data_IF_695420898876
#
_entry.id   IF_695420898876
#
_cell.length_a   1.000
_cell.length_b   1.000
_cell.length_c   1.000
_cell.angle_alpha   90.00
_cell.angle_beta   90.00
_cell.angle_gamma   90.00
#
_symmetry.space_group_name_H-M   'P 1'
#
loop_
_entity.id
_entity.type
_entity.pdbx_description
1 polymer ?
#
# COMPACT_ATOMS: atom_id res chain seq x y z
N UNK A 1 73.81 63.63 100.92
CA UNK A 1 73.54 62.29 100.59
C UNK A 1 73.53 62.21 99.02
N UNK A 2 74.77 61.16 98.22
CA UNK A 2 74.34 59.97 97.57
C UNK A 2 73.16 60.56 96.59
N UNK A 3 73.34 60.18 95.38
CA UNK A 3 74.30 59.49 94.74
C UNK A 3 73.68 59.65 93.22
N UNK A 4 74.81 59.40 92.29
CA UNK A 4 75.20 58.84 90.92
C UNK A 4 74.15 58.51 90.16
N UNK A 5 74.07 58.52 88.67
CA UNK A 5 73.04 57.94 87.73
C UNK A 5 72.92 58.88 86.45
N UNK A 6 74.08 58.44 85.40
CA UNK A 6 73.87 58.27 84.12
C UNK A 6 73.27 58.04 83.51
N UNK A 7 73.74 58.33 82.31
CA UNK A 7 73.36 58.42 80.69
C UNK A 7 73.02 57.73 79.79
N UNK A 8 71.62 56.65 79.43
CA UNK A 8 71.70 55.70 78.79
C UNK A 8 70.32 55.60 77.78
N UNK A 9 70.58 55.19 76.49
CA UNK A 9 69.60 54.72 75.50
C UNK A 9 68.11 54.96 75.35
N UNK A 10 67.77 55.91 75.02
CA UNK A 10 66.72 56.40 74.21
C UNK A 10 66.60 55.96 72.82
N UNK A 11 67.25 55.35 72.36
CA UNK A 11 67.31 54.34 70.93
C UNK A 11 66.62 53.38 70.00
N UNK A 12 65.58 53.89 69.23
CA UNK A 12 64.73 53.02 68.73
C UNK A 12 65.14 52.01 67.97
N UNK A 13 64.41 50.74 67.81
CA UNK A 13 65.17 49.69 68.04
C UNK A 13 64.41 49.37 66.47
N UNK A 14 66.03 49.01 66.07
CA UNK A 14 65.65 48.82 64.26
C UNK A 14 64.70 48.16 63.78
N UNK A 15 63.75 46.98 64.09
CA UNK A 15 62.69 46.05 64.21
C UNK A 15 61.76 46.93 63.36
N UNK A 16 61.58 47.57 64.62
CA UNK A 16 60.45 48.88 64.03
C UNK A 16 60.05 49.40 62.68
N UNK A 17 61.36 49.58 62.24
CA UNK A 17 61.01 50.35 60.70
C UNK A 17 60.70 49.42 59.84
N UNK A 18 61.61 47.80 60.00
CA UNK A 18 61.26 46.45 59.25
C UNK A 18 60.16 46.34 58.36
N UNK A 19 59.48 46.25 59.78
CA UNK A 19 58.20 46.04 60.23
C UNK A 19 56.84 46.60 58.95
N UNK A 20 57.32 48.10 58.81
CA UNK A 20 56.60 49.24 58.27
C UNK A 20 56.92 48.70 56.57
N UNK A 21 58.10 48.55 56.39
CA UNK A 21 58.12 48.36 54.71
C UNK A 21 57.90 46.37 54.49
N UNK A 22 57.95 46.15 55.11
CA UNK A 22 57.10 44.54 54.90
C UNK A 22 55.30 44.54 54.71
N UNK A 23 54.79 45.29 55.27
CA UNK A 23 53.49 45.66 55.19
C UNK A 23 53.38 46.06 54.11
N UNK A 24 53.82 46.56 52.66
CA UNK A 24 53.29 46.89 51.73
C UNK A 24 53.54 46.10 51.03
N UNK A 25 54.40 45.03 51.08
CA UNK A 25 54.58 43.21 50.03
C UNK A 25 53.32 42.59 50.10
N UNK A 26 53.35 42.36 51.43
CA UNK A 26 52.37 41.07 51.90
C UNK A 26 50.85 41.63 51.60
N UNK A 27 50.32 42.35 50.35
CA UNK A 27 49.05 42.87 50.60
C UNK A 27 48.78 42.15 49.14
N UNK A 28 49.51 42.42 47.88
CA UNK A 28 49.65 41.38 46.56
C UNK A 28 49.92 40.25 46.85
N UNK A 29 50.07 39.88 47.89
CA UNK A 29 50.75 38.23 48.32
C UNK A 29 49.44 37.82 48.88
N UNK A 30 48.42 38.23 49.41
CA UNK A 30 47.33 37.82 50.19
C UNK A 30 46.54 37.34 49.02
N UNK A 31 46.10 39.14 47.94
CA UNK A 31 45.33 38.49 46.86
C UNK A 31 45.60 37.88 45.76
N UNK A 32 46.73 37.41 45.44
CA UNK A 32 47.59 36.71 44.63
C UNK A 32 46.85 34.80 45.30
N UNK A 33 46.68 34.87 46.64
CA UNK A 33 46.39 33.90 47.08
C UNK A 33 45.08 33.59 47.09
N UNK A 34 44.50 34.49 47.39
CA UNK A 34 42.30 34.68 47.29
C UNK A 34 42.26 34.37 45.47
N UNK A 35 42.95 34.99 44.82
CA UNK A 35 42.86 34.47 43.11
C UNK A 35 42.74 33.47 42.63
N UNK A 36 44.55 32.80 43.49
CA UNK A 36 44.43 31.59 43.51
C UNK A 36 43.78 30.23 43.77
N UNK A 37 43.17 30.51 45.38
CA UNK A 37 41.54 29.77 45.95
C UNK A 37 40.78 29.90 44.85
N UNK A 38 40.36 30.76 44.26
CA UNK A 38 38.86 31.59 43.63
C UNK A 38 39.56 30.56 42.07
N UNK A 39 40.17 31.23 41.62
CA UNK A 39 40.83 30.16 40.41
C UNK A 39 41.01 28.79 40.47
N UNK A 40 41.34 28.48 41.64
CA UNK A 40 41.29 26.76 41.53
C UNK A 40 39.45 26.32 41.76
N UNK A 41 39.26 26.68 42.48
CA UNK A 41 37.72 26.60 42.74
C UNK A 41 37.09 26.63 41.43
N UNK A 42 37.42 27.90 41.07
CA UNK A 42 36.77 27.93 39.19
C UNK A 42 37.05 26.68 38.42
N UNK A 43 38.36 26.30 38.47
CA UNK A 43 38.72 25.02 37.86
C UNK A 43 38.09 23.56 38.41
N UNK A 44 38.09 23.07 39.16
CA UNK A 44 37.02 22.21 39.94
C UNK A 44 35.39 22.29 39.98
N UNK A 45 34.85 23.16 39.62
CA UNK A 45 33.60 23.48 39.41
C UNK A 45 33.41 23.10 37.53
N UNK A 46 34.48 24.07 37.13
CA UNK A 46 34.54 23.67 35.46
C UNK A 46 34.70 22.28 35.39
N UNK A 47 35.64 21.71 35.87
CA UNK A 47 35.75 20.08 35.51
C UNK A 47 34.37 19.65 36.59
N UNK A 48 33.77 19.70 37.39
CA UNK A 48 32.27 19.15 38.18
C UNK A 48 31.57 18.95 36.88
N UNK A 49 31.51 20.04 35.99
CA UNK A 49 30.50 20.52 34.76
C UNK A 49 30.51 19.53 34.04
N UNK A 50 31.53 18.25 33.70
CA UNK A 50 31.76 18.00 32.91
C UNK A 50 30.58 16.77 33.19
N UNK A 51 30.68 16.45 34.78
CA UNK A 51 29.98 15.23 35.40
C UNK A 51 27.70 15.32 34.59
N UNK A 52 27.82 13.91 34.18
CA UNK A 52 26.03 14.31 33.68
C UNK A 52 25.32 13.62 34.83
N UNK A 53 25.77 12.86 35.77
CA UNK A 53 25.01 12.54 37.18
C UNK A 53 24.48 13.74 37.70
N UNK A 54 24.81 15.08 38.44
CA UNK A 54 24.82 16.07 38.90
C UNK A 54 23.52 16.84 37.98
N UNK A 55 23.48 16.78 36.53
CA UNK A 55 22.19 16.99 35.78
C UNK A 55 21.30 16.21 35.63
N UNK A 56 21.51 14.81 35.30
CA UNK A 56 20.79 13.82 35.56
C UNK A 56 19.45 13.97 36.39
N UNK A 57 19.48 14.20 37.91
CA UNK A 57 18.01 14.37 38.32
C UNK A 57 17.06 15.70 38.21
N UNK A 58 17.78 16.53 37.81
CA UNK A 58 16.86 18.01 37.52
C UNK A 58 16.76 17.48 36.14
N UNK A 59 17.39 17.53 35.14
CA UNK A 59 16.56 16.81 34.01
C UNK A 59 15.61 15.53 34.01
N UNK A 60 15.84 14.97 35.16
CA UNK A 60 14.69 13.77 35.27
C UNK A 60 13.39 14.78 36.03
N UNK A 61 13.89 15.54 37.17
CA UNK A 61 12.36 16.43 37.10
C UNK A 61 11.68 16.76 36.28
N UNK A 62 12.30 17.60 35.67
CA UNK A 62 11.53 18.27 34.46
C UNK A 62 10.63 17.53 33.49
N UNK A 63 11.46 17.03 33.27
CA UNK A 63 10.83 15.51 32.14
C UNK A 63 9.69 15.09 33.04
N UNK A 64 9.83 14.62 34.61
CA UNK A 64 9.06 14.10 35.54
C UNK A 64 7.79 15.03 35.66
N UNK A 65 7.93 16.31 35.46
CA UNK A 65 6.78 17.58 35.55
C UNK A 65 5.97 17.92 34.25
N UNK A 66 6.74 17.26 33.02
CA UNK A 66 6.21 17.65 31.77
C UNK A 66 5.88 16.02 31.75
N UNK A 67 4.01 16.45 31.29
CA UNK A 67 3.03 15.57 30.98
C UNK A 67 3.39 14.69 29.57
N UNK A 68 4.61 14.07 29.36
CA UNK A 68 4.76 13.45 28.10
C UNK A 68 4.13 12.27 27.66
N UNK A 69 2.44 12.28 27.57
CA UNK A 69 1.60 11.26 27.55
C UNK A 69 0.77 11.61 26.65
N UNK A 70 0.61 10.82 25.54
CA UNK A 70 -0.64 11.29 24.56
C UNK A 70 -1.49 11.78 25.25
N UNK A 71 -2.25 13.01 24.69
CA UNK A 71 -3.57 13.56 25.25
C UNK A 71 -4.39 13.38 24.31
N UNK A 72 -4.13 13.52 22.78
CA UNK A 72 -4.49 13.41 21.55
C UNK A 72 -4.24 12.59 20.72
N UNK A 73 -5.39 12.02 19.57
CA UNK A 73 -4.79 11.99 18.74
C UNK A 73 -5.56 11.29 17.30
N UNK A 74 -4.94 12.65 16.10
CA UNK A 74 -5.96 13.21 15.75
C UNK A 74 -5.54 12.43 14.22
N UNK A 75 -6.88 12.15 13.42
CA UNK A 75 -6.54 11.11 12.26
C UNK A 75 -6.98 11.93 10.98
N UNK A 76 -6.60 11.81 9.67
CA UNK A 76 -7.17 12.56 8.52
C UNK A 76 -6.51 11.98 7.55
N UNK A 77 -7.55 12.13 6.37
CA UNK A 77 -7.76 11.29 5.28
C UNK A 77 -8.37 10.12 4.96
N UNK A 78 -8.90 9.29 6.19
CA UNK A 78 -9.88 8.17 6.19
C UNK A 78 -11.14 8.75 5.71
N UNK A 79 -11.52 7.49 4.29
CA UNK A 79 -12.75 7.59 3.75
C UNK A 79 -13.27 6.04 4.42
N UNK A 80 -12.87 5.01 3.49
CA UNK A 80 -12.59 3.53 3.48
C UNK A 80 -12.26 2.73 4.82
N UNK A 81 -11.06 3.36 5.11
CA UNK A 81 -10.29 2.45 5.95
C UNK A 81 -11.16 2.65 7.17
N UNK A 82 -11.06 1.32 8.34
CA UNK A 82 -11.89 1.61 9.24
C UNK A 82 -11.08 1.99 10.34
N UNK A 83 -11.78 2.66 11.39
CA UNK A 83 -11.21 3.48 12.47
C UNK A 83 -10.48 2.56 13.61
N UNK A 84 -11.12 1.07 13.49
CA UNK A 84 -10.76 0.01 14.94
C UNK A 84 -9.50 -0.16 14.47
N UNK A 85 -9.30 -0.59 13.55
CA UNK A 85 -8.21 -1.03 12.20
C UNK A 85 -6.85 -0.27 12.71
N UNK A 86 -7.62 0.99 12.25
CA UNK A 86 -5.97 1.91 12.26
C UNK A 86 -5.73 2.19 13.47
N UNK A 87 -6.75 2.47 14.38
CA UNK A 87 -6.34 2.39 15.73
C UNK A 87 -5.08 1.72 16.54
N UNK A 88 -5.77 0.43 16.09
CA UNK A 88 -5.03 -0.88 16.51
C UNK A 88 -3.46 -1.00 15.71
N UNK A 89 -3.52 -0.61 14.69
CA UNK A 89 -2.22 -0.51 13.87
C UNK A 89 -1.36 0.52 14.43
N UNK A 90 -1.99 2.06 14.98
CA UNK A 90 -0.99 2.79 15.41
C UNK A 90 -1.07 2.64 16.88
N UNK A 91 -1.26 1.41 17.73
CA UNK A 91 -0.72 0.79 18.31
C UNK A 91 -0.49 1.32 19.75
N UNK A 92 -0.94 2.40 20.13
CA UNK A 92 -0.83 3.13 21.15
C UNK A 92 -2.30 4.05 21.59
N UNK A 93 -2.67 4.25 22.70
CA UNK A 93 -3.63 4.75 23.23
C UNK A 93 -3.12 6.21 23.88
N UNK A 94 -4.90 6.98 24.37
CA UNK A 94 -4.55 7.89 25.39
C UNK A 94 -3.87 7.65 26.57
N UNK A 95 -3.17 8.37 26.81
CA UNK A 95 -2.62 8.33 28.17
C UNK A 95 -0.81 7.37 27.87
N UNK A 96 -1.02 6.75 27.22
CA UNK A 96 0.30 6.50 26.68
C UNK A 96 1.85 6.91 27.04
N UNK A 97 2.99 6.59 27.21
CA UNK A 97 4.29 7.41 26.67
C UNK A 97 4.65 8.00 25.34
N UNK A 98 4.40 9.43 24.85
CA UNK A 98 5.02 9.81 23.86
C UNK A 98 6.66 9.54 23.67
N UNK A 99 7.55 9.16 24.01
CA UNK A 99 8.95 9.48 24.05
C UNK A 99 8.83 7.92 23.88
N UNK A 100 8.42 6.80 24.18
CA UNK A 100 8.23 5.51 23.92
C UNK A 100 7.65 4.57 22.65
N UNK A 101 6.51 6.20 21.96
CA UNK A 101 6.49 6.21 20.68
C UNK A 101 6.55 5.55 19.43
N UNK A 102 7.23 4.26 18.39
CA UNK A 102 8.16 4.28 17.65
C UNK A 102 7.04 4.58 16.17
N UNK A 103 6.95 5.93 15.74
CA UNK A 103 6.39 6.65 14.57
C UNK A 103 6.42 6.03 13.66
N UNK A 104 7.88 5.19 12.97
CA UNK A 104 8.42 4.55 11.73
C UNK A 104 7.52 3.41 12.03
N UNK A 105 7.45 2.54 12.75
CA UNK A 105 7.14 1.04 12.87
C UNK A 105 5.15 1.16 12.93
N UNK A 106 4.94 2.69 13.83
CA UNK A 106 3.23 2.79 13.30
C UNK A 106 3.19 3.08 11.71
N UNK A 107 3.78 3.59 11.20
CA UNK A 107 3.79 4.07 9.73
C UNK A 107 3.85 2.93 9.20
N UNK A 108 5.29 1.99 9.25
CA UNK A 108 4.91 0.79 8.46
C UNK A 108 3.17 -0.06 8.68
N UNK A 109 3.15 -0.42 9.76
CA UNK A 109 1.72 -1.24 10.36
C UNK A 109 0.68 -0.01 9.53
N UNK A 110 0.69 0.98 8.92
CA UNK A 110 -0.69 1.63 8.56
C UNK A 110 -0.37 1.68 7.19
N UNK A 111 0.70 1.70 6.56
CA UNK A 111 1.14 1.84 5.39
C UNK A 111 0.72 -0.15 4.64
N UNK A 112 0.71 -0.91 6.19
CA UNK A 112 0.35 -2.38 5.73
C UNK A 112 -1.22 -2.27 5.53
N UNK A 113 -2.07 -1.52 6.24
CA UNK A 113 -3.35 -2.31 5.81
C UNK A 113 -4.10 -1.89 4.28
N UNK A 114 -5.26 -2.42 4.15
CA UNK A 114 -6.15 -2.16 2.88
C UNK A 114 -6.55 -0.95 2.84
N UNK A 115 -6.73 -0.87 1.73
CA UNK A 115 -7.35 0.62 0.79
C UNK A 115 -6.04 2.14 1.02
N UNK A 116 -4.91 1.91 2.01
CA UNK A 116 -3.35 2.81 2.20
C UNK A 116 -3.23 2.83 0.79
N UNK A 117 -2.49 4.11 0.30
CA UNK A 117 -1.23 4.01 -0.40
C UNK A 117 -0.17 4.53 0.58
N UNK A 118 -0.15 5.69 0.99
CA UNK A 118 0.88 6.09 2.21
C UNK A 118 0.27 6.74 3.71
N UNK A 119 1.20 7.03 4.27
CA UNK A 119 1.03 7.36 6.02
C UNK A 119 1.88 8.56 5.92
N UNK A 120 1.53 9.31 6.60
CA UNK A 120 2.14 10.44 7.43
C UNK A 120 1.95 10.35 8.84
N UNK A 121 3.09 9.85 9.92
CA UNK A 121 2.81 9.61 10.93
C UNK A 121 3.55 10.66 11.89
N UNK A 122 3.19 11.93 12.52
CA UNK A 122 3.62 13.06 13.20
C UNK A 122 3.30 12.55 14.85
N UNK A 123 4.83 12.94 15.36
CA UNK A 123 4.55 13.18 17.11
C UNK A 123 4.90 14.83 17.04
N UNK A 124 3.97 15.32 17.94
CA UNK A 124 3.90 16.96 18.46
C UNK A 124 3.73 17.19 20.08
N UNK A 125 4.84 17.53 20.28
CA UNK A 125 5.24 17.69 21.86
C UNK A 125 4.17 18.86 22.11
N UNK A 126 3.70 18.31 23.59
CA UNK A 126 3.88 17.51 24.78
C UNK A 126 3.66 16.14 24.26
N UNK A 127 2.27 16.45 23.48
CA UNK A 127 1.42 14.70 23.64
C UNK A 127 0.47 14.59 22.42
N UNK A 128 0.87 15.16 21.57
CA UNK A 128 -0.11 14.71 20.12
C UNK A 128 0.25 14.60 19.41
N UNK A 129 -0.41 12.83 18.87
CA UNK A 129 0.08 12.26 17.45
C UNK A 129 -0.73 12.90 16.38
N UNK A 130 -0.33 13.02 15.05
CA UNK A 130 -1.05 13.28 14.14
C UNK A 130 -1.03 12.13 13.13
N UNK A 131 -2.06 11.64 12.57
CA UNK A 131 -1.82 10.58 11.28
C UNK A 131 -2.77 11.02 10.48
N UNK A 132 -1.74 11.30 9.05
CA UNK A 132 -2.74 12.04 7.93
C UNK A 132 -2.37 10.54 7.28
N UNK A 133 -3.22 9.83 6.36
CA UNK A 133 -3.32 8.80 5.56
C UNK A 133 -3.68 9.13 4.07
N UNK A 134 -3.18 8.95 3.10
CA UNK A 134 -3.82 8.75 1.75
C UNK A 134 -4.35 7.26 1.19
N UNK A 135 -5.78 7.32 0.81
CA UNK A 135 -6.27 6.21 0.39
C UNK A 135 -6.45 5.63 -0.59
N UNK A 136 -5.82 4.76 -1.16
CA UNK A 136 -6.10 3.96 -2.42
C UNK A 136 -7.48 3.74 -3.11
N UNK A 137 -8.05 4.57 -3.53
CA UNK A 137 -9.95 3.78 -3.99
C UNK A 137 -9.58 3.28 -5.29
N UNK A 138 -10.45 1.90 -4.67
CA UNK A 138 -10.28 0.75 -5.95
C UNK A 138 -11.76 1.55 -6.91
N UNK A 139 -10.80 1.70 -8.24
CA UNK A 139 -11.12 1.99 -9.51
C UNK A 139 -11.50 0.92 -10.29
N UNK A 140 -11.26 -0.49 -10.50
CA UNK A 140 -11.86 -1.37 -11.46
C UNK A 140 -11.13 -2.68 -10.37
N UNK A 141 -12.01 -3.75 -11.19
CA UNK A 141 -11.55 -4.97 -11.05
C UNK A 141 -11.24 -5.82 -11.90
N UNK A 142 -9.68 -6.21 -11.52
CA UNK A 142 -8.66 -6.72 -12.83
C UNK A 142 -8.31 -8.04 -12.81
N UNK A 143 -8.86 -8.89 -13.94
CA UNK A 143 -9.01 -10.75 -14.25
C UNK A 143 -7.23 -10.70 -15.12
N UNK A 144 -6.10 -11.39 -14.33
CA UNK A 144 -5.01 -11.43 -15.39
C UNK A 144 -5.02 -12.96 -14.67
N UNK A 145 -4.77 -14.35 -15.46
CA UNK A 145 -4.58 -15.73 -15.45
C UNK A 145 -5.67 -16.04 -14.71
N UNK A 146 -6.59 -16.12 -14.83
CA UNK A 146 -8.04 -16.70 -13.53
C UNK A 146 -7.80 -16.06 -12.50
N UNK A 147 -7.30 -14.85 -12.13
CA UNK A 147 -7.18 -14.44 -11.02
C UNK A 147 -7.57 -13.07 -10.96
N UNK A 148 -8.71 -12.50 -9.74
CA UNK A 148 -9.13 -11.16 -9.80
C UNK A 148 -8.42 -9.88 -8.54
N UNK A 149 -8.09 -9.16 -9.08
CA UNK A 149 -7.40 -8.03 -8.03
C UNK A 149 -7.99 -6.77 -7.86
N UNK A 150 -8.30 -6.06 -7.16
CA UNK A 150 -8.96 -4.48 -7.23
C UNK A 150 -7.55 -3.94 -7.54
N UNK A 151 -8.01 -2.98 -8.67
CA UNK A 151 -7.24 -1.47 -9.29
C UNK A 151 -7.11 -0.54 -8.60
N UNK A 152 -6.30 0.39 -8.78
CA UNK A 152 -6.46 2.18 -8.72
C UNK A 152 -6.54 2.53 -10.27
N UNK A 153 -7.14 3.77 -10.04
CA UNK A 153 -7.01 4.69 -11.15
C UNK A 153 -5.52 4.54 -12.45
N UNK A 154 -4.62 4.56 -11.73
CA UNK A 154 -3.12 3.95 -12.16
C UNK A 154 -2.79 2.55 -12.63
N UNK A 155 -3.51 1.95 -12.22
CA UNK A 155 -3.31 0.47 -12.16
C UNK A 155 -2.74 -0.59 -11.11
N UNK A 156 -2.32 0.19 -10.09
CA UNK A 156 -1.69 -0.43 -8.75
C UNK A 156 -2.90 -1.43 -8.32
N UNK A 157 -2.08 -2.74 -7.76
CA UNK A 157 -2.99 -3.43 -6.99
C UNK A 157 -3.69 -2.35 -5.67
N UNK A 158 -4.55 -2.79 -5.12
CA UNK A 158 -5.59 -2.55 -3.43
C UNK A 158 -5.32 -3.82 -2.97
N UNK A 159 -5.13 -3.86 -1.76
CA UNK A 159 -5.31 -5.18 -1.05
C UNK A 159 -6.65 -5.35 -0.69
N UNK A 160 -7.19 -6.91 -0.94
CA UNK A 160 -8.95 -7.15 -0.67
C UNK A 160 -9.02 -7.22 0.95
N UNK A 161 -7.94 -6.94 2.02
CA UNK A 161 -7.78 -7.89 3.35
C UNK A 161 -8.61 -7.32 4.52
N UNK A 162 -9.96 -6.37 3.96
CA UNK A 162 -10.68 -5.61 4.82
C UNK A 162 -12.09 -5.58 5.01
N UNK A 163 -12.36 -6.51 3.77
CA UNK A 163 -13.96 -6.19 3.21
C UNK A 163 -14.81 -6.67 4.17
N UNK A 164 -15.73 -5.20 4.65
CA UNK A 164 -16.97 -5.45 5.64
C UNK A 164 -17.66 -5.43 5.11
N UNK A 165 -18.77 -6.59 4.54
CA UNK A 165 -20.32 -6.18 4.01
C UNK A 165 -20.80 -5.61 2.81
N UNK A 166 -20.79 -4.16 3.63
CA UNK A 166 -21.11 -2.56 2.21
C UNK A 166 -19.89 -2.35 1.14
N UNK A 167 -19.06 -2.73 1.90
CA UNK A 167 -17.58 -2.52 0.69
C UNK A 167 -17.53 -3.43 -0.29
N UNK A 168 -17.31 -4.71 -0.26
CA UNK A 168 -18.00 -5.90 -1.14
C UNK A 168 -19.10 -5.41 -2.29
N UNK A 169 -20.45 -5.04 -1.75
CA UNK A 169 -21.44 -4.99 -2.31
C UNK A 169 -20.72 -3.62 -3.32
N UNK A 170 -20.30 -2.73 -2.95
CA UNK A 170 -19.69 -1.45 -3.67
C UNK A 170 -18.52 -2.20 -5.00
N UNK A 171 -17.92 -2.75 -4.47
CA UNK A 171 -16.83 -3.71 -5.28
C UNK A 171 -17.90 -4.13 -6.88
N UNK A 172 -19.14 -4.82 -6.25
CA UNK A 172 -19.63 -5.71 -7.70
C UNK A 172 -20.33 -4.53 -8.38
N UNK A 173 -20.09 -3.52 -8.41
CA UNK A 173 -20.29 -2.33 -9.33
C UNK A 173 -18.96 -1.86 -9.70
N UNK A 174 -17.87 -1.81 -9.92
CA UNK A 174 -16.71 -1.51 -10.25
C UNK A 174 -16.69 -2.36 -11.53
N UNK A 175 -16.03 -1.58 -13.19
CA UNK A 175 -16.12 -2.06 -13.84
C UNK A 175 -14.92 -3.43 -14.00
N UNK A 176 -15.24 -4.56 -14.84
CA UNK A 176 -13.88 -5.96 -15.08
C UNK A 176 -13.30 -5.26 -15.94
N UNK A 177 -11.91 -5.35 -15.69
CA UNK A 177 -10.86 -5.39 -17.10
C UNK A 177 -10.25 -6.60 -17.37
N UNK A 178 -9.68 -7.12 -18.30
CA UNK A 178 -9.47 -8.56 -18.21
C UNK A 178 -8.04 -8.80 -19.27
N UNK A 179 -7.01 -9.11 -18.59
CA UNK A 179 -6.23 -9.74 -19.67
C UNK A 179 -4.71 -8.58 -19.40
N UNK A 180 -3.20 -9.07 -19.77
CA UNK A 180 -2.06 -8.53 -19.46
C UNK A 180 -2.45 -7.20 -19.92
N UNK A 181 -1.38 -6.29 -18.59
CA UNK A 181 -1.25 -4.75 -18.95
C UNK A 181 -2.92 -3.94 -19.20
N UNK A 182 -3.85 -4.57 -18.76
CA UNK A 182 -5.06 -4.37 -18.88
C UNK A 182 -5.80 -3.02 -17.48
N UNK A 183 -4.65 -3.31 -16.27
CA UNK A 183 -4.38 -2.42 -15.07
C UNK A 183 -3.81 -1.02 -15.30
N UNK A 184 -3.05 -0.99 -16.31
CA UNK A 184 -2.55 0.18 -16.16
C UNK A 184 -3.06 1.09 -17.61
N UNK A 185 -3.80 0.47 -18.32
CA UNK A 185 -4.62 1.40 -19.20
C UNK A 185 -6.03 1.41 -19.10
N UNK A 186 -6.85 0.85 -17.79
CA UNK A 186 -7.70 1.07 -17.69
C UNK A 186 -8.45 2.63 -17.64
N UNK A 187 -7.15 3.27 -16.70
CA UNK A 187 -7.97 4.73 -16.80
C UNK A 187 -8.46 5.51 -17.65
N UNK A 188 -7.82 4.91 -18.83
CA UNK A 188 -8.53 6.07 -20.07
C UNK A 188 -9.14 5.42 -20.53
N UNK A 189 -9.53 4.34 -20.77
CA UNK A 189 -10.96 3.58 -21.26
C UNK A 189 -12.26 3.87 -20.87
N UNK A 190 -11.82 3.83 -19.28
CA UNK A 190 -12.80 3.65 -18.38
C UNK A 190 -13.19 5.51 -17.91
N UNK A 191 -12.60 6.40 -18.48
CA UNK A 191 -12.99 8.09 -18.78
C UNK A 191 -13.56 8.11 -20.03
N UNK A 192 -13.34 6.95 -20.71
CA UNK A 192 -13.82 7.24 -22.16
C UNK A 192 -15.26 6.52 -22.16
N UNK A 193 -15.53 5.73 -21.37
CA UNK A 193 -16.70 4.86 -21.18
C UNK A 193 -17.56 5.92 -19.84
N UNK A 194 -17.13 6.29 -19.08
CA UNK A 194 -18.04 7.47 -18.09
C UNK A 194 -18.49 8.89 -19.08
N UNK A 195 -17.29 8.70 -20.68
CA UNK A 195 -18.06 10.22 -21.37
C UNK A 195 -19.10 9.50 -21.91
N UNK A 196 -19.41 8.46 -22.23
CA UNK A 196 -20.59 7.67 -23.18
C UNK A 196 -21.15 6.80 -21.96
N UNK A 197 -22.49 7.31 -21.08
CA UNK A 197 -22.94 6.37 -20.23
C UNK A 197 -23.93 5.43 -20.85
N UNK A 198 -24.44 5.66 -22.00
CA UNK A 198 -25.22 5.11 -22.75
C UNK A 198 -24.72 3.54 -22.92
N UNK A 199 -23.36 3.56 -23.94
CA UNK A 199 -22.62 2.77 -23.91
C UNK A 199 -22.15 2.05 -22.90
N UNK A 200 -22.03 2.56 -21.54
CA UNK A 200 -21.30 1.67 -20.45
C UNK A 200 -21.75 1.00 -19.59
N UNK A 201 -23.17 1.28 -19.45
CA UNK A 201 -24.24 0.61 -18.33
C UNK A 201 -24.42 -0.71 -19.22
N UNK A 202 -24.11 -0.92 -20.92
CA UNK A 202 -24.21 -2.29 -21.44
C UNK A 202 -23.06 -2.61 -21.52
N UNK A 203 -21.84 -2.34 -21.02
CA UNK A 203 -20.49 -3.48 -20.74
C UNK A 203 -20.79 -4.20 -19.24
N UNK A 204 -20.37 -5.16 -19.58
CA UNK A 204 -19.84 -5.98 -18.35
C UNK A 204 -18.47 -6.14 -18.21
N UNK A 205 -17.54 -6.46 -19.12
CA UNK A 205 -16.18 -6.72 -19.25
C UNK A 205 -15.52 -5.85 -20.38
N UNK A 206 -14.36 -5.21 -20.39
CA UNK A 206 -13.52 -4.99 -21.30
C UNK A 206 -11.92 -5.59 -21.55
N UNK A 207 -12.06 -6.94 -22.33
CA UNK A 207 -10.76 -7.11 -22.76
C UNK A 207 -9.54 -6.24 -23.10
N UNK A 208 -8.40 -6.60 -22.44
CA UNK A 208 -7.43 -5.86 -23.57
C UNK A 208 -6.20 -6.85 -24.21
N UNK A 209 -6.42 -6.50 -26.16
CA UNK A 209 -6.14 -7.61 -26.47
C UNK A 209 -4.45 -6.86 -26.73
N UNK A 210 -3.92 -8.01 -26.86
CA UNK A 210 -1.99 -7.99 -27.41
C UNK A 210 -1.32 -6.49 -26.97
N UNK A 211 -1.98 -6.17 -25.54
CA UNK A 211 -1.32 -4.96 -24.68
C UNK A 211 -1.22 -3.52 -25.62
N UNK A 212 -2.30 -3.68 -26.03
CA UNK A 212 -2.65 -2.33 -27.22
C UNK A 212 -4.37 -2.01 -27.50
N UNK A 213 -5.08 -3.24 -28.52
CA UNK A 213 -6.56 -2.87 -28.60
C UNK A 213 -7.75 -3.20 -27.05
N UNK A 214 -8.42 -2.54 -27.29
CA UNK A 214 -10.19 -3.17 -26.19
C UNK A 214 -11.07 -4.14 -27.31
N UNK A 215 -11.17 -4.86 -26.84
CA UNK A 215 -12.45 -5.32 -27.12
C UNK A 215 -13.67 -5.41 -25.75
N UNK A 216 -14.71 -4.91 -26.02
CA UNK A 216 -15.88 -4.85 -24.84
C UNK A 216 -16.89 -5.79 -25.14
N UNK A 217 -16.58 -6.67 -24.32
CA UNK A 217 -18.34 -7.80 -23.82
C UNK A 217 -19.61 -7.25 -23.11
N UNK A 218 -20.18 -6.90 -23.64
CA UNK A 218 -21.57 -6.20 -23.09
C UNK A 218 -22.37 -7.20 -22.62
N UNK A 219 -23.27 -7.30 -21.35
CA UNK A 219 -24.51 -8.08 -20.62
C UNK A 219 -25.70 -8.81 -21.42
N UNK A 220 -25.15 -8.68 -23.02
CA UNK A 220 -26.03 -9.95 -23.35
C UNK A 220 -25.05 -11.18 -24.48
N UNK A 221 -23.42 -10.52 -24.32
CA UNK A 221 -22.25 -11.30 -24.38
C UNK A 221 -21.85 -10.75 -26.21
N UNK A 222 -22.71 -10.17 -26.41
CA UNK A 222 -22.14 -8.84 -27.93
C UNK A 222 -20.96 -8.76 -27.67
N UNK A 223 -19.84 -8.90 -28.49
CA UNK A 223 -18.21 -7.84 -28.50
C UNK A 223 -18.20 -7.32 -29.49
N UNK A 224 -18.12 -6.03 -29.12
CA UNK A 224 -17.38 -4.32 -29.31
C UNK A 224 -15.97 -4.74 -29.70
N UNK A 225 -15.45 -4.39 -30.66
CA UNK A 225 -14.20 -4.54 -30.98
C UNK A 225 -13.48 -2.91 -31.34
N UNK A 226 -12.83 -2.44 -30.38
CA UNK A 226 -12.19 -0.95 -30.47
C UNK A 226 -11.30 -1.09 -31.64
N UNK A 227 -10.97 0.23 -32.23
CA UNK A 227 -9.65 0.65 -32.53
C UNK A 227 -8.50 0.76 -31.58
N UNK A 228 -7.22 0.91 -32.00
CA UNK A 228 -5.74 1.35 -31.24
C UNK A 228 -6.09 2.70 -31.28
N UNK A 229 -6.15 3.14 -29.64
CA UNK A 229 -5.91 4.79 -29.84
C UNK A 229 -7.06 5.71 -30.08
N UNK A 230 -8.23 5.31 -30.35
CA UNK A 230 -9.09 6.00 -30.90
C UNK A 230 -10.25 5.59 -30.58
N UNK A 231 -10.29 5.34 -29.72
CA UNK A 231 -11.46 4.53 -28.39
C UNK A 231 -12.60 5.14 -28.35
N UNK A 232 -12.03 6.69 -27.53
CA UNK A 232 -13.05 7.56 -27.53
C UNK A 232 -14.43 7.89 -28.85
N UNK A 233 -13.51 8.17 -30.07
CA UNK A 233 -14.75 9.00 -31.26
C UNK A 233 -15.45 7.29 -31.67
N UNK A 234 -14.74 6.14 -31.52
CA UNK A 234 -15.07 4.83 -31.32
C UNK A 234 -16.75 4.67 -30.61
N UNK A 235 -16.25 4.99 -29.24
CA UNK A 235 -17.59 4.72 -28.09
C UNK A 235 -18.48 6.12 -29.11
N UNK A 236 -17.99 7.16 -28.85
CA UNK A 236 -19.22 8.28 -29.41
C UNK A 236 -19.73 7.67 -30.65
N UNK A 237 -19.25 6.92 -32.02
CA UNK A 237 -20.06 7.10 -32.54
C UNK A 237 -20.88 5.63 -32.28
N UNK A 238 -20.40 4.70 -31.40
CA UNK A 238 -21.40 4.00 -30.66
C UNK A 238 -22.64 4.32 -30.17
N UNK A 239 -22.17 5.11 -29.15
CA UNK A 239 -23.44 6.10 -28.45
C UNK A 239 -24.61 6.43 -29.30
N UNK A 240 -23.89 7.22 -30.47
CA UNK A 240 -24.95 7.75 -31.54
C UNK A 240 -25.93 7.01 -32.21
N UNK A 241 -25.22 5.76 -32.48
CA UNK A 241 -25.82 4.72 -32.90
C UNK A 241 -26.87 3.60 -32.44
N UNK A 242 -26.22 3.74 -31.12
CA UNK A 242 -27.78 3.06 -30.06
C UNK A 242 -28.66 4.29 -29.34
N UNK A 243 -28.62 5.54 -29.84
CA UNK A 243 -28.90 6.57 -29.61
C UNK A 243 -30.37 6.54 -31.20
N UNK A 244 -29.57 6.38 -32.29
CA UNK A 244 -30.56 6.20 -33.40
C UNK A 244 -31.31 5.16 -33.95
N UNK A 245 -30.61 3.88 -33.54
CA UNK A 245 -31.40 2.52 -33.99
C UNK A 245 -31.26 1.81 -32.99
N UNK A 246 -30.95 1.62 -31.87
CA UNK A 246 -30.79 0.65 -30.56
C UNK A 246 -30.00 -0.54 -30.60
N UNK A 247 -28.28 -0.17 -31.87
CA UNK A 247 -27.75 -1.11 -32.14
C UNK A 247 -27.61 -2.31 -30.50
N UNK A 248 -27.62 -1.60 -29.78
CA UNK A 248 -27.13 -2.71 -28.53
C UNK A 248 -28.47 -3.48 -27.90
N UNK A 249 -29.47 -3.56 -28.19
CA UNK A 249 -30.55 -3.81 -27.91
C UNK A 249 -30.86 -5.09 -28.79
N UNK A 250 -29.90 -5.26 -29.92
CA UNK A 250 -30.24 -6.36 -30.55
C UNK A 250 -29.56 -7.44 -30.46
N UNK A 251 -30.16 -8.61 -31.13
CA UNK A 251 -29.23 -9.87 -30.94
C UNK A 251 -28.62 -9.97 -31.97
N UNK A 252 -26.54 -9.49 -31.47
CA UNK A 252 -25.94 -9.78 -32.76
C UNK A 252 -24.53 -10.50 -32.14
N UNK A 253 -23.40 -10.88 -32.82
CA UNK A 253 -22.44 -11.57 -31.97
C UNK A 253 -21.51 -10.23 -31.82
N UNK A 254 -20.89 -9.68 -32.74
CA UNK A 254 -20.06 -8.74 -32.60
C UNK A 254 -19.91 -7.47 -33.57
N UNK A 255 -19.62 -5.90 -33.35
CA UNK A 255 -19.71 -5.29 -33.54
C UNK A 255 -18.01 -4.84 -33.99
N UNK A 256 -17.48 -4.71 -35.34
CA UNK A 256 -16.28 -4.27 -35.20
C UNK A 256 -16.36 -2.76 -35.40
N UNK A 257 -15.48 -1.82 -34.61
CA UNK A 257 -15.46 -0.50 -35.23
C UNK A 257 -14.03 -0.03 -35.39
N UNK A 258 -13.28 -0.87 -34.97
CA UNK A 258 -11.42 -0.48 -35.49
C UNK A 258 -11.58 0.19 -36.69
N UNK A 259 -12.27 0.56 -38.04
CA UNK A 259 -12.10 1.07 -38.75
C UNK A 259 -13.15 2.38 -38.69
N UNK A 260 -12.64 3.54 -39.15
CA UNK A 260 -13.21 4.94 -38.45
C UNK A 260 -14.12 5.09 -39.61
N UNK A 261 -14.14 4.77 -40.62
CA UNK A 261 -15.22 4.80 -42.02
C UNK A 261 -16.28 3.99 -42.23
N UNK A 262 -16.28 2.59 -41.75
CA UNK A 262 -17.28 1.89 -41.59
C UNK A 262 -17.32 0.72 -40.26
N UNK A 263 -18.76 0.33 -40.06
CA UNK A 263 -18.98 -0.64 -39.08
C UNK A 263 -18.91 -2.27 -39.42
N UNK A 264 -18.58 -3.30 -39.30
CA UNK A 264 -18.93 -4.73 -39.73
C UNK A 264 -19.90 -5.32 -38.31
N UNK A 265 -20.94 -5.51 -38.23
CA UNK A 265 -22.22 -6.17 -37.86
C UNK A 265 -22.13 -7.55 -37.85
N UNK A 266 -21.67 -8.30 -37.04
CA UNK A 266 -22.02 -9.65 -36.98
C UNK A 266 -23.43 -10.04 -36.94
N UNK A 267 -24.42 -11.13 -37.22
CA UNK A 267 -25.17 -11.49 -36.56
C UNK A 267 -25.87 -12.95 -36.30
N UNK A 268 -26.84 -13.59 -35.06
CA UNK A 268 -26.71 -14.82 -35.10
C UNK A 268 -27.53 -15.01 -36.68
N UNK A 269 -26.85 -17.05 -37.11
CA UNK A 269 -27.28 -17.01 -38.64
C UNK A 269 -28.92 -17.23 -37.60
N UNK A 270 -29.75 -17.02 -39.06
CA UNK A 270 -31.49 -17.05 -38.68
C UNK A 270 -32.05 -18.68 -38.34
N UNK A 271 -32.84 -18.57 -37.20
CA UNK A 271 -32.81 -19.80 -36.99
C UNK A 271 -33.72 -21.13 -37.65
N UNK A 272 -34.61 -20.34 -38.87
CA UNK A 272 -35.04 -21.59 -39.78
C UNK A 272 -34.18 -21.91 -40.69
N UNK A 273 -32.73 -21.27 -40.92
CA UNK A 273 -32.12 -21.74 -42.38
C UNK A 273 -30.97 -23.10 -41.90
N UNK A 274 -31.19 -23.51 -40.53
CA UNK A 274 -30.57 -24.99 -40.36
C UNK A 274 -31.54 -26.19 -40.33
N UNK A 275 -32.98 -25.81 -40.74
CA UNK A 275 -33.78 -27.18 -40.67
C UNK A 275 -34.28 -27.39 -41.70
N UNK A 276 -34.35 -26.74 -42.94
CA UNK A 276 -34.85 -26.36 -44.04
C UNK A 276 -34.01 -26.82 -45.51
N UNK A 277 -32.88 -27.07 -45.13
CA UNK A 277 -31.48 -27.43 -46.79
C UNK A 277 -30.91 -28.84 -45.59
N UNK A 278 -31.34 -29.70 -45.13
CA UNK A 278 -30.87 -31.08 -45.10
C UNK A 278 -31.41 -32.32 -45.68
N UNK A 279 -31.05 -32.20 -47.29
CA UNK A 279 -31.93 -33.27 -47.95
C UNK A 279 -31.71 -34.79 -47.34
N UNK A 280 -33.02 -35.38 -47.15
CA UNK A 280 -33.12 -36.78 -46.22
C UNK A 280 -32.28 -37.94 -47.10
N UNK A 281 -31.40 -38.37 -46.64
CA UNK A 281 -30.75 -39.38 -47.17
C UNK A 281 -31.34 -40.37 -46.73
N UNK A 282 -31.63 -41.55 -47.38
CA UNK A 282 -32.71 -42.66 -47.37
C UNK A 282 -31.95 -43.64 -46.36
N UNK A 283 -32.85 -44.26 -45.57
CA UNK A 283 -32.21 -45.75 -44.71
C UNK A 283 -31.76 -46.86 -45.41
N UNK A 284 -31.08 -47.53 -45.38
CA UNK A 284 -30.26 -48.59 -45.90
C UNK A 284 -31.77 -49.96 -45.46
N UNK A 285 -31.95 -50.78 -46.71
CA UNK A 285 -32.52 -52.00 -46.40
C UNK A 285 -31.39 -53.03 -46.09
N UNK A 286 -32.83 -53.32 -44.91
CA UNK A 286 -32.68 -54.96 -44.49
C UNK A 286 -33.07 -56.14 -45.58
N UNK A 287 -32.16 -56.94 -45.53
CA UNK A 287 -32.57 -57.73 -46.29
C UNK A 287 -31.11 -59.09 -46.28
N UNK A 288 -31.81 -60.34 -45.68
CA UNK A 288 -30.81 -61.67 -45.31
C UNK A 288 -30.90 -62.20 -46.96
N UNK A 289 -30.22 -63.36 -47.23
CA UNK A 289 -30.13 -64.79 -46.36
C UNK A 289 -29.04 -65.43 -45.94
N UNK A 290 -29.40 -67.05 -45.73
CA UNK A 290 -28.20 -67.42 -44.89
C UNK A 290 -28.12 -69.21 -45.52
N UNK A 291 -27.00 -70.27 -45.09
CA UNK A 291 -25.58 -70.56 -45.26
C UNK A 291 -25.99 -71.69 -46.00
N UNK A 292 -24.42 -72.47 -46.37
CA UNK A 292 -24.11 -73.25 -45.49
C UNK A 292 -22.69 -73.28 -45.14
N UNK A 293 -21.54 -74.33 -44.67
CA UNK A 293 -21.79 -75.14 -43.53
C UNK A 293 -20.32 -75.68 -43.56
N UNK A 294 -19.99 -76.23 -42.33
CA UNK A 294 -18.56 -77.25 -42.20
C UNK A 294 -17.28 -76.03 -41.66
N UNK A 295 -16.67 -76.48 -40.85
CA UNK A 295 -16.91 -77.88 -39.40
C UNK A 295 -15.48 -77.46 -38.73
N UNK A 296 -15.82 -78.06 -37.68
CA UNK A 296 -14.83 -78.53 -36.08
C UNK A 296 -13.94 -77.25 -35.90
N UNK A 297 -13.15 -77.16 -34.64
CA UNK A 297 -13.05 -78.21 -33.41
C UNK A 297 -13.47 -77.79 -32.10
N UNK A 298 -13.82 -78.64 -31.03
CA UNK A 298 -13.24 -78.14 -29.32
C UNK A 298 -12.81 -78.95 -28.67
N UNK A 299 -12.26 -78.87 -27.17
CA UNK A 299 -13.55 -78.34 -26.01
C UNK A 299 -12.97 -77.55 -25.18
N UNK A 300 -12.66 -77.14 -23.90
CA UNK A 300 -13.34 -77.87 -22.79
C UNK A 300 -13.39 -76.83 -21.40
N UNK A 301 -14.29 -77.17 -20.45
CA UNK A 301 -14.42 -76.24 -19.13
C UNK A 301 -15.19 -75.66 -19.10
N UNK A 302 -16.85 -75.91 -18.25
CA UNK A 302 -16.68 -76.23 -17.16
C UNK A 302 -16.40 -75.07 -15.67
N UNK A 303 -17.46 -74.92 -15.21
CA UNK A 303 -18.52 -74.76 -15.29
C UNK A 303 -19.93 -74.17 -14.05
N UNK A 304 -21.31 -74.19 -14.17
CA UNK A 304 -22.48 -73.76 -13.57
C UNK A 304 -22.43 -72.76 -12.47
N UNK A 305 -23.96 -72.43 -12.13
CA UNK A 305 -24.47 -71.52 -11.20
C UNK A 305 -24.41 -69.72 -11.48
N UNK A 306 -25.46 -69.37 -11.38
CA UNK A 306 -26.86 -68.91 -11.66
C UNK A 306 -28.03 -68.57 -10.94
N UNK A 307 -28.63 -67.76 -11.29
CA UNK A 307 -30.11 -66.80 -10.59
C UNK A 307 -29.64 -65.31 -9.81
N UNK A 308 -30.15 -64.36 -10.61
CA UNK A 308 -30.74 -63.36 -9.95
C UNK A 308 -30.95 -63.06 -8.46
N UNK A 309 -30.52 -61.71 -8.27
CA UNK A 309 -30.77 -61.11 -6.34
C UNK A 309 -30.84 -59.61 -6.61
N UNK A 310 -30.96 -59.14 -6.51
CA UNK A 310 -31.71 -57.54 -5.38
C UNK A 310 -30.94 -57.29 -4.54
N UNK A 311 -30.32 -55.97 -4.11
CA UNK A 311 -30.01 -54.85 -3.61
C UNK A 311 -30.16 -55.09 -1.59
N UNK A 312 -29.22 -54.95 -1.09
CA UNK A 312 -29.25 -54.69 0.06
C UNK A 312 -29.55 -53.94 0.81
N UNK A 313 -30.35 -53.41 2.15
CA UNK A 313 -29.52 -51.99 2.87
C UNK A 313 -28.79 -51.71 3.73
N UNK A 314 -28.40 -50.12 4.19
CA UNK A 314 -27.65 -49.93 4.98
C UNK A 314 -27.67 -50.21 6.32
N UNK A 315 -26.77 -50.47 6.83
CA UNK A 315 -26.49 -51.28 8.78
C UNK A 315 -26.40 -49.89 9.43
N UNK A 316 -27.04 -50.05 11.00
CA UNK A 316 -27.67 -48.81 11.86
C UNK A 316 -26.38 -49.14 12.52
N UNK A 317 -25.98 -47.99 13.22
CA UNK A 317 -24.62 -47.46 14.58
C UNK A 317 -25.81 -48.28 16.24
N UNK A 318 -24.44 -48.54 16.88
CA UNK A 318 -24.90 -48.84 17.98
C UNK A 318 -24.00 -47.12 18.95
N UNK A 319 -24.73 -47.90 20.58
CA UNK A 319 -24.27 -46.74 21.30
C UNK A 319 -24.12 -47.14 22.67
N UNK A 320 -23.26 -46.88 23.40
CA UNK A 320 -23.15 -46.96 24.76
C UNK A 320 -22.38 -48.33 24.60
N UNK A 321 -21.45 -49.27 26.03
CA UNK A 321 -21.28 -48.64 26.79
C UNK A 321 -19.80 -48.55 27.71
N UNK A 322 -19.80 -47.39 28.72
CA UNK A 322 -18.30 -47.15 29.47
C UNK A 322 -17.56 -48.10 30.27
N UNK A 323 -16.36 -48.16 29.75
CA UNK A 323 -15.39 -48.27 31.37
C UNK A 323 -14.00 -47.80 30.95
N UNK A 324 -13.16 -47.92 32.28
CA UNK A 324 -11.94 -48.22 31.76
C UNK A 324 -10.89 -46.60 31.74
N UNK A 325 -10.07 -46.22 32.42
CA UNK A 325 -8.66 -45.78 32.67
C UNK A 325 -8.06 -44.81 31.63
N UNK A 326 -6.92 -44.16 32.36
CA UNK A 326 -6.49 -42.99 32.21
C UNK A 326 -4.96 -42.80 31.45
N UNK A 327 -4.54 -42.71 30.62
CA UNK A 327 -3.56 -42.32 29.52
C UNK A 327 -3.13 -41.43 28.92
N UNK A 328 -3.16 -40.26 28.92
CA UNK A 328 -2.40 -39.29 27.86
C UNK A 328 -0.85 -39.63 27.49
N UNK A 329 -0.26 -39.36 26.17
CA UNK A 329 0.86 -39.80 25.79
C UNK A 329 1.92 -39.28 25.76
N UNK A 330 3.09 -39.88 25.16
CA UNK A 330 4.26 -39.14 24.96
C UNK A 330 4.60 -38.51 24.11
N UNK A 331 5.14 -37.30 23.59
CA UNK A 331 5.71 -36.43 22.74
C UNK A 331 6.55 -37.01 21.85
N UNK A 332 6.12 -36.47 20.10
CA UNK A 332 7.10 -36.85 18.98
C UNK A 332 8.73 -36.89 18.43
N UNK A 333 9.35 -38.05 18.20
CA UNK A 333 10.78 -37.46 18.05
C UNK A 333 10.76 -36.17 17.16
N UNK A 334 12.16 -35.67 17.56
CA UNK A 334 12.53 -34.48 16.80
C UNK A 334 13.28 -35.28 15.05
N UNK A 335 12.26 -34.26 13.87
CA UNK A 335 12.86 -34.47 12.42
C UNK A 335 14.33 -33.55 12.35
N UNK A 336 15.68 -34.47 11.88
CA UNK A 336 16.54 -33.53 11.71
C UNK A 336 15.89 -33.59 10.10
N UNK A 337 16.41 -32.12 9.35
CA UNK A 337 16.27 -31.70 8.31
C UNK A 337 18.03 -31.19 7.65
N UNK A 338 18.43 -31.60 6.56
CA UNK A 338 19.81 -31.63 6.09
C UNK A 338 20.61 -30.29 5.82
N UNK A 339 21.72 -30.78 5.92
CA UNK A 339 23.44 -29.66 4.95
C UNK A 339 22.54 -29.21 3.94
N UNK A 340 23.02 -27.66 3.56
CA UNK A 340 22.70 -27.85 1.96
C UNK A 340 24.46 -27.95 1.86
N UNK A 341 24.73 -28.03 0.69
CA UNK A 341 25.89 -27.82 -0.21
C UNK A 341 26.42 -26.62 -0.04
N UNK A 342 28.13 -26.12 -0.54
CA UNK A 342 28.39 -25.14 -0.59
C UNK A 342 28.45 -24.78 -2.25
N UNK A 343 28.23 -23.55 -2.40
CA UNK A 343 27.89 -23.00 -3.28
C UNK A 343 29.29 -21.78 -4.05
N UNK A 344 29.92 -22.52 -4.87
CA UNK A 344 31.24 -22.17 -5.67
C UNK A 344 31.34 -20.34 -5.59
N UNK A 345 32.34 -19.75 -5.29
CA UNK A 345 32.62 -18.43 -5.30
C UNK A 345 32.38 -18.00 -6.39
N UNK A 346 32.42 -16.56 -6.69
CA UNK A 346 32.40 -15.81 -8.14
C UNK A 346 33.08 -14.77 -7.83
N UNK A 347 33.68 -14.55 -8.43
CA UNK A 347 34.20 -12.98 -8.70
C UNK A 347 33.43 -11.64 -8.43
N UNK A 348 34.29 -10.50 -8.08
CA UNK A 348 33.97 -9.19 -7.45
C UNK A 348 33.65 -8.67 -8.43
N UNK A 349 32.51 -7.78 -8.58
CA UNK A 349 32.07 -6.80 -9.92
C UNK A 349 33.45 -5.97 -10.26
N UNK A 350 33.62 -5.52 -11.66
CA UNK A 350 34.39 -4.82 -11.90
C UNK A 350 34.25 -3.30 -11.55
N UNK A 351 35.26 -2.06 -10.81
CA UNK A 351 34.87 -1.03 -10.73
C UNK A 351 34.58 -0.20 -12.04
N UNK A 352 33.43 0.50 -11.85
CA UNK A 352 33.33 1.70 -13.51
C UNK A 352 33.60 3.41 -12.86
N UNK A 353 34.17 3.63 -13.99
CA UNK A 353 35.16 4.72 -13.65
C UNK A 353 34.62 6.11 -13.38
N UNK A 354 35.00 7.19 -12.43
CA UNK A 354 34.39 8.29 -12.34
C UNK A 354 34.47 8.98 -13.37
N UNK A 355 33.67 9.52 -13.88
CA UNK A 355 32.72 10.69 -15.05
C UNK A 355 32.62 11.97 -14.65
N UNK A 356 33.35 13.10 -14.49
CA UNK A 356 33.65 14.31 -13.51
C UNK A 356 33.07 15.33 -15.04
N UNK A 357 31.51 15.66 -14.97
CA UNK A 357 31.27 16.92 -15.77
C UNK A 357 31.77 18.19 -15.42
N UNK A 358 32.94 18.24 -15.90
CA UNK A 358 33.18 19.77 -16.09
C UNK A 358 32.23 20.97 -16.53
N UNK A 359 32.03 22.60 -15.96
CA UNK A 359 30.95 23.12 -16.01
C UNK A 359 30.77 24.26 -17.12
N UNK A 360 29.64 24.16 -18.63
CA UNK A 360 29.70 24.75 -18.56
C UNK A 360 28.49 25.94 -18.51
N UNK A 361 28.85 27.17 -18.07
CA UNK A 361 27.48 28.01 -17.58
C UNK A 361 26.70 28.44 -18.72
N UNK A 362 25.19 28.29 -19.22
CA UNK A 362 24.43 28.63 -19.93
C UNK A 362 23.34 30.09 -19.76
N UNK A 363 22.98 30.86 -19.96
CA UNK A 363 22.86 32.21 -19.59
C UNK A 363 21.46 32.06 -19.33
N UNK A 364 21.37 33.00 -17.87
CA UNK A 364 19.83 33.37 -17.55
C UNK A 364 19.20 33.74 -18.45
N UNK A 365 17.69 33.22 -18.90
CA UNK A 365 16.56 33.39 -19.83
C UNK A 365 15.89 34.20 -18.96
N UNK A 366 15.82 35.67 -19.65
CA UNK A 366 14.82 36.61 -18.56
C UNK A 366 13.86 36.60 -18.36
N UNK A 367 13.18 36.93 -17.16
CA UNK A 367 11.64 36.62 -16.84
C UNK A 367 10.87 37.84 -17.59
N UNK A 368 9.49 37.08 -17.82
CA UNK A 368 8.34 38.26 -18.74
C UNK A 368 8.56 39.11 -17.59
N UNK A 369 7.16 40.74 -18.05
CA UNK A 369 7.12 41.60 -17.15
C UNK A 369 5.58 41.25 -16.93
N UNK A 370 4.88 41.73 -15.38
CA UNK A 370 3.76 41.32 -14.58
C UNK A 370 2.69 42.13 -16.00
N UNK A 371 1.59 41.57 -15.96
CA UNK A 371 0.33 41.57 -16.64
C UNK A 371 -0.64 42.58 -16.09
N UNK A 372 -0.70 44.02 -16.61
CA UNK A 372 -2.03 44.88 -15.90
C UNK A 372 -3.27 43.95 -15.65
N UNK A 373 -3.67 45.16 -14.57
CA UNK A 373 -5.10 44.55 -13.94
C UNK A 373 -5.97 45.14 -14.55
N UNK A 374 -7.09 43.78 -15.05
CA UNK A 374 -8.34 44.68 -15.92
C UNK A 374 -9.29 44.92 -14.60
N UNK A 375 -10.17 46.21 -14.63
CA UNK A 375 -11.22 46.37 -14.19
C UNK A 375 -12.04 45.84 -14.43
N UNK A 376 -12.99 45.13 -12.86
CA UNK A 376 -14.48 44.54 -13.28
C UNK A 376 -15.46 44.83 -14.05
N UNK A 377 -15.97 44.07 -14.28
CA UNK A 377 -17.79 44.56 -15.30
C UNK A 377 -18.11 46.00 -14.83
N UNK A 378 -18.66 46.79 -15.56
CA UNK A 378 -19.60 47.60 -15.75
C UNK A 378 -20.93 47.13 -16.49
N UNK A 379 -22.13 47.41 -15.76
CA UNK A 379 -22.87 46.63 -15.98
C UNK A 379 -23.88 47.22 -17.74
N UNK A 380 -24.53 46.28 -18.39
CA UNK A 380 -25.36 46.93 -19.91
C UNK A 380 -26.53 47.60 -19.43
N UNK A 381 -26.53 49.11 -19.64
CA UNK A 381 -27.52 49.28 -19.32
C UNK A 381 -29.00 49.16 -20.39
N UNK A 382 -29.87 48.40 -20.14
CA UNK A 382 -30.47 47.76 -21.21
C UNK A 382 -32.18 48.53 -21.53
N UNK A 383 -31.96 49.69 -21.88
CA UNK A 383 -33.63 50.80 -22.18
C UNK A 383 -34.69 49.90 -22.67
N UNK A 384 -35.34 50.36 -21.70
CA UNK A 384 -36.62 50.25 -21.79
C UNK A 384 -37.63 51.47 -22.00
N UNK A 385 -38.50 51.71 -23.06
CA UNK A 385 -39.20 52.91 -23.47
C UNK A 385 -39.44 53.17 -24.68
N UNK A 386 -40.65 53.63 -25.16
CA UNK A 386 -41.26 53.92 -26.64
C UNK A 386 -41.32 52.64 -27.55
#
# INVERSE_FOLDING_TARGET
MRRTGDNRDDRPSRLSIFLRRRRRMVRPLGLAIVLAVVGAGGVVVVRDMKSEERFAPIRARLVSMLPLRITDIQISGRVLTNETALRDALGVRVGDAVLGFSVEGARERIDALPFVDHSVVERHLPGTIVVRLTERSPFAVWQNQGRFMLIDRAGNQVRDQGMTGKDAQAFMQLPLVVGLGANTAAGALIDALAAQPVVRDHVAAAVRVGLRRWNLVLRDGTTVLLPEGEELPALKRLADLQAAMKLLDRPVISIDLRLPDRMVVEQPPPADATAADQPASAPPPSGGPKPPAHDATAPTGTGNGNATGTSPPPRPAPRATAAAEDRAPRPPPAAQHGLPPPVSALAPPTAFPSSSPSGQAQPRKALPPPVPNLPPNGEPEARRRA
#
